data_IF_720900176013
#
_entry.id   IF_720900176013
#
_cell.length_a   1.000
_cell.length_b   1.000
_cell.length_c   1.000
_cell.angle_alpha   90.00
_cell.angle_beta   90.00
_cell.angle_gamma   90.00
#
_symmetry.space_group_name_H-M   'P 1'
#
loop_
_entity.id
_entity.type
_entity.pdbx_description
1 polymer ?
#
# COMPACT_ATOMS: atom_id res chain seq x y z
N UNK A 1 -2.53 -24.40 -23.19
CA UNK A 1 -1.62 -23.10 -22.28
C UNK A 1 -2.54 -21.65 -22.44
N UNK A 2 -3.95 -21.36 -22.01
CA UNK A 2 -4.51 -19.93 -22.48
C UNK A 2 -3.69 -18.79 -21.89
N UNK A 3 -2.86 -18.39 -22.51
CA UNK A 3 -2.39 -16.93 -22.25
C UNK A 3 -3.69 -15.79 -21.71
N UNK A 4 -3.56 -15.67 -20.28
CA UNK A 4 -3.74 -14.74 -19.67
C UNK A 4 -3.80 -13.46 -20.01
N UNK A 5 -4.83 -12.73 -20.93
CA UNK A 5 -4.82 -11.43 -21.23
C UNK A 5 -4.73 -10.36 -20.43
N UNK A 6 -3.53 -10.14 -20.19
CA UNK A 6 -3.13 -8.72 -19.05
C UNK A 6 -3.69 -7.38 -19.25
N UNK A 7 -4.52 -6.73 -18.53
CA UNK A 7 -5.46 -6.11 -18.48
C UNK A 7 -4.71 -4.32 -18.78
N UNK A 8 -5.44 -2.86 -19.68
CA UNK A 8 -4.38 -2.57 -19.90
C UNK A 8 -4.42 -1.66 -18.32
N UNK A 9 -3.06 -0.78 -18.00
CA UNK A 9 -2.84 0.07 -17.01
C UNK A 9 -4.31 0.51 -16.42
N UNK A 10 -4.72 0.47 -14.78
CA UNK A 10 -5.34 1.38 -14.44
C UNK A 10 -4.95 2.99 -14.43
N UNK A 11 -5.73 3.56 -14.71
CA UNK A 11 -5.77 5.03 -14.59
C UNK A 11 -6.34 5.54 -13.11
N UNK A 12 -6.04 6.08 -11.70
CA UNK A 12 -6.55 6.16 -10.77
C UNK A 12 -6.84 7.87 -10.46
N UNK A 13 -6.05 8.20 -11.62
CA UNK A 13 -5.82 10.02 -10.92
C UNK A 13 -5.82 10.82 -10.09
N UNK A 14 -5.44 11.91 -10.09
CA UNK A 14 -4.68 11.96 -8.50
C UNK A 14 -5.26 11.98 -7.17
N UNK A 15 -4.66 11.85 -5.74
CA UNK A 15 -5.08 11.57 -4.95
C UNK A 15 -5.69 12.68 -4.84
N UNK A 16 -7.88 11.92 -4.07
CA UNK A 16 -8.02 12.91 -3.29
C UNK A 16 -8.12 14.33 -2.66
N UNK A 17 -8.26 15.54 -3.01
CA UNK A 17 -8.36 16.06 -1.56
C UNK A 17 -9.69 16.75 -0.63
N UNK A 18 -9.45 16.78 0.27
CA UNK A 18 -10.74 17.46 1.31
C UNK A 18 -11.61 16.05 1.86
N UNK A 19 -10.54 14.69 1.95
CA UNK A 19 -11.37 13.78 2.08
C UNK A 19 -11.48 13.80 3.91
N UNK A 20 -12.34 13.27 4.25
CA UNK A 20 -12.59 13.37 6.40
C UNK A 20 -11.54 12.87 6.86
N UNK A 21 -10.60 11.97 6.41
CA UNK A 21 -9.50 11.18 6.85
C UNK A 21 -8.65 11.16 5.53
N UNK A 22 -7.32 11.90 6.60
CA UNK A 22 -6.43 12.12 5.87
C UNK A 22 -5.04 11.67 6.50
N UNK A 23 -4.24 10.15 6.68
CA UNK A 23 -2.94 9.92 7.46
C UNK A 23 -1.67 10.27 6.57
N UNK A 24 -0.73 10.72 7.01
CA UNK A 24 1.00 10.09 6.14
C UNK A 24 1.44 9.52 7.29
N UNK A 25 2.27 8.38 6.64
CA UNK A 25 3.44 7.76 7.20
C UNK A 25 4.43 8.13 6.18
N UNK A 26 5.49 8.70 7.06
CA UNK A 26 6.71 8.74 6.48
C UNK A 26 8.06 7.54 6.80
N UNK A 27 8.90 7.48 6.29
CA UNK A 27 10.37 6.71 6.70
C UNK A 27 11.06 7.08 5.57
N UNK A 28 12.15 7.25 6.06
CA UNK A 28 13.26 7.22 5.34
C UNK A 28 13.71 5.81 5.57
N UNK A 29 14.65 5.16 4.35
CA UNK A 29 15.00 3.56 4.03
C UNK A 29 16.40 4.06 3.41
N UNK A 30 17.34 3.22 4.46
CA UNK A 30 18.61 3.21 3.91
C UNK A 30 18.71 2.00 2.50
N UNK A 31 18.53 2.41 1.41
CA UNK A 31 18.16 1.69 0.38
C UNK A 31 17.68 2.35 -1.03
N UNK A 32 18.70 1.72 -1.85
CA UNK A 32 18.27 3.20 -3.37
C UNK A 32 16.80 2.41 -4.06
N UNK A 33 16.08 3.66 -4.62
CA UNK A 33 14.98 3.50 -4.79
C UNK A 33 14.29 3.11 -5.38
N UNK A 34 15.63 1.78 -6.69
CA UNK A 34 14.97 0.86 -7.11
C UNK A 34 14.53 -0.08 -6.27
N UNK A 35 15.26 -0.87 -5.57
CA UNK A 35 15.24 -1.69 -4.11
C UNK A 35 14.27 -1.62 -3.72
N UNK A 36 14.09 -0.31 -3.04
CA UNK A 36 12.37 -0.48 -2.04
C UNK A 36 11.70 -0.30 -3.15
N UNK A 37 11.29 0.48 -4.55
CA UNK A 37 10.22 0.43 -4.96
C UNK A 37 10.02 -0.73 -5.67
N UNK A 38 11.08 -1.30 -5.99
CA UNK A 38 10.58 -2.76 -6.72
C UNK A 38 10.03 -4.11 -5.37
N UNK A 39 10.80 -3.78 -4.06
CA UNK A 39 9.62 -4.66 -3.37
C UNK A 39 8.40 -3.89 -3.11
N UNK A 40 8.10 -2.98 -2.84
CA UNK A 40 6.76 -2.53 -2.98
C UNK A 40 6.25 -3.01 -3.63
N UNK A 41 6.27 -2.65 -4.85
CA UNK A 41 5.19 -3.07 -6.06
C UNK A 41 4.90 -4.47 -6.07
N UNK A 42 5.89 -5.74 -5.77
CA UNK A 42 5.86 -6.96 -5.54
C UNK A 42 4.85 -7.64 -4.22
N UNK A 43 3.72 -6.91 -4.15
CA UNK A 43 2.52 -6.91 -3.23
C UNK A 43 2.45 -8.49 -3.19
N UNK A 44 2.59 -9.35 -3.82
CA UNK A 44 2.52 -10.94 -3.56
C UNK A 44 2.92 -11.34 -2.76
N UNK A 45 4.69 -10.61 -2.39
CA UNK A 45 5.45 -11.10 -1.59
C UNK A 45 5.06 -10.68 -0.35
N UNK A 46 4.03 -9.82 -0.18
CA UNK A 46 4.30 -9.27 1.43
C UNK A 46 3.55 -10.21 2.47
N UNK A 47 2.54 -10.75 2.27
CA UNK A 47 2.19 -12.14 2.89
C UNK A 47 3.74 -13.15 3.60
N UNK A 48 4.58 -13.37 2.75
CA UNK A 48 5.56 -14.41 3.24
C UNK A 48 6.51 -13.37 3.97
N UNK A 49 6.58 -11.73 3.70
CA UNK A 49 7.86 -11.33 4.53
C UNK A 49 7.06 -10.13 5.62
N UNK A 50 5.74 -10.33 5.79
CA UNK A 50 4.93 -9.30 6.35
C UNK A 50 3.89 -10.29 7.34
N UNK A 51 4.05 -10.77 8.70
CA UNK A 51 3.42 -11.76 9.24
C UNK A 51 2.13 -11.22 9.58
N UNK A 52 1.03 -9.74 9.52
CA UNK A 52 0.37 -9.26 9.71
C UNK A 52 -0.34 -9.40 8.20
N UNK A 53 -0.19 -9.63 7.30
CA UNK A 53 -0.93 -10.00 6.03
C UNK A 53 -1.00 -11.60 6.16
N UNK A 54 -2.23 -11.70 5.48
CA UNK A 54 -3.19 -13.25 5.61
C UNK A 54 -2.24 -13.92 4.28
N UNK A 55 -2.99 -12.87 3.49
CA UNK A 55 -2.93 -13.21 1.99
C UNK A 55 -2.61 -11.97 1.18
N UNK A 56 -1.52 -11.68 0.34
CA UNK A 56 -2.15 -10.75 -0.93
C UNK A 56 -1.88 -11.40 -2.40
N UNK A 57 -3.02 -11.38 -3.21
CA UNK A 57 -3.22 -12.08 -4.51
C UNK A 57 -3.81 -11.18 -5.85
N UNK A 58 -3.10 -11.01 -6.83
CA UNK A 58 -3.66 -10.65 -7.83
C UNK A 58 -5.37 -11.12 -8.30
N UNK A 59 -6.28 -10.36 -8.97
CA UNK A 59 -7.52 -11.44 -8.84
C UNK A 59 -6.91 -10.99 -10.90
N UNK A 60 -7.06 -9.95 -11.14
CA UNK A 60 -6.41 -9.47 -12.44
C UNK A 60 -5.18 -8.64 -12.50
N UNK A 61 -4.09 -8.86 -13.74
CA UNK A 61 -2.88 -8.01 -13.69
C UNK A 61 -2.71 -7.15 -14.87
N UNK A 62 -2.28 -5.75 -14.74
CA UNK A 62 -2.22 -5.01 -15.43
C UNK A 62 -0.81 -4.96 -15.90
N UNK A 63 -0.48 -4.42 -17.51
CA UNK A 63 0.38 -4.79 -18.26
C UNK A 63 1.82 -3.77 -17.06
N UNK A 64 1.09 -3.23 -16.31
CA UNK A 64 2.31 -1.97 -15.98
C UNK A 64 2.61 -2.59 -14.34
N UNK A 65 2.26 -3.86 -14.09
CA UNK A 65 2.35 -4.46 -13.10
C UNK A 65 1.58 -4.02 -11.64
N UNK A 66 0.52 -2.96 -11.83
CA UNK A 66 -0.93 -2.77 -11.06
C UNK A 66 -2.06 -4.26 -11.80
N UNK A 67 -3.09 -3.63 -11.59
CA UNK A 67 -4.49 -4.47 -12.03
C UNK A 67 -5.29 -4.33 -10.44
N UNK A 68 -6.38 -5.73 -10.55
CA UNK A 68 -7.04 -5.72 -9.40
C UNK A 68 -6.50 -6.62 -7.79
N UNK A 69 -6.27 -6.11 -7.18
CA UNK A 69 -5.51 -7.36 -5.52
C UNK A 69 -6.42 -7.28 -4.70
N UNK A 70 -6.27 -8.33 -4.10
CA UNK A 70 -7.38 -8.78 -2.83
C UNK A 70 -6.17 -8.83 -1.40
N UNK A 71 -6.66 -8.35 -0.50
CA UNK A 71 -5.54 -8.53 0.23
C UNK A 71 -6.89 -8.44 1.29
N UNK A 72 -5.89 -9.28 2.33
CA UNK A 72 -6.42 -9.50 4.03
C UNK A 72 -5.10 -9.96 4.72
N UNK A 73 -5.27 -8.94 6.00
CA UNK A 73 -4.03 -8.68 6.97
C UNK A 73 -5.29 -8.90 8.47
N UNK A 74 -4.71 -9.29 9.52
CA UNK A 74 -4.70 -9.39 10.67
C UNK A 74 -4.66 -7.83 11.75
N UNK A 75 -5.67 -7.74 12.04
CA UNK A 75 -5.29 -6.29 13.08
C UNK A 75 -5.19 -6.51 14.33
N UNK A 76 -4.96 -6.46 14.99
CA UNK A 76 -4.07 -6.09 16.22
C UNK A 76 -5.64 -5.59 16.92
N UNK A 77 -6.69 -6.19 17.84
CA UNK A 77 -7.29 -5.39 18.56
C UNK A 77 -7.59 -6.16 19.88
N UNK A 78 -6.59 -5.40 21.06
CA UNK A 78 -6.01 -5.61 21.72
C UNK A 78 -5.62 -6.60 22.08
N UNK A 79 -5.70 -7.44 23.10
CA UNK A 79 -5.75 -9.50 22.81
C UNK A 79 -6.03 -10.04 21.24
N UNK A 80 -6.97 -9.36 20.57
CA UNK A 80 -7.59 -10.29 19.59
C UNK A 80 -6.62 -9.92 18.07
N UNK A 81 -6.65 -10.56 17.17
CA UNK A 81 -6.44 -10.31 16.30
C UNK A 81 -7.30 -10.54 15.00
N UNK A 82 -8.13 -9.25 14.72
CA UNK A 82 -8.97 -9.09 13.70
C UNK A 82 -8.98 -9.41 12.56
N UNK A 83 -9.34 -10.65 11.55
CA UNK A 83 -8.74 -10.60 10.11
C UNK A 83 -9.97 -9.40 9.55
N UNK A 84 -9.16 -9.05 8.52
CA UNK A 84 -9.70 -7.96 7.50
C UNK A 84 -9.68 -8.03 6.24
N UNK A 85 -10.51 -7.63 5.58
CA UNK A 85 -10.43 -8.20 3.74
C UNK A 85 -10.77 -7.11 2.80
N UNK A 86 -10.11 -6.44 1.86
CA UNK A 86 -10.10 -5.50 0.79
C UNK A 86 -9.68 -6.06 -0.31
N UNK A 87 -10.72 -5.18 -1.33
CA UNK A 87 -10.08 -5.46 -2.79
C UNK A 87 -9.56 -3.94 -3.50
N UNK A 88 -8.81 -3.87 -4.22
CA UNK A 88 -8.54 -2.41 -4.34
C UNK A 88 -7.67 -2.73 -6.01
N UNK A 89 -8.08 -1.89 -6.71
CA UNK A 89 -7.95 -1.17 -7.93
C UNK A 89 -6.24 -0.72 -7.79
N UNK A 90 -4.91 -1.51 -8.90
CA UNK A 90 -3.76 -0.79 -8.50
C UNK A 90 -2.98 -0.11 -9.39
N UNK A 91 -2.67 1.00 -9.36
CA UNK A 91 -1.75 1.54 -10.84
C UNK A 91 -0.21 1.44 -10.11
N UNK A 92 0.55 1.71 -10.79
CA UNK A 92 1.86 1.43 -10.74
C UNK A 92 2.99 2.59 -11.65
N UNK A 93 3.53 3.69 -11.06
CA UNK A 93 3.52 4.61 -12.11
C UNK A 93 5.11 4.79 -11.32
N UNK A 94 6.02 4.43 -12.93
CA UNK A 94 7.65 4.44 -13.20
C UNK A 94 8.02 4.92 -14.39
N UNK A 95 6.99 5.81 -14.58
CA UNK A 95 7.94 6.47 -15.90
C UNK A 95 9.07 7.46 -16.01
N UNK A 96 9.66 7.48 -17.19
CA UNK A 96 11.20 8.47 -16.82
C UNK A 96 10.77 9.63 -16.90
N UNK A 97 10.82 10.52 -16.13
CA UNK A 97 9.90 12.60 -15.85
C UNK A 97 8.80 12.07 -14.45
N UNK A 98 8.56 10.90 -14.53
CA UNK A 98 7.27 10.98 -13.22
C UNK A 98 7.60 10.59 -12.20
N UNK A 99 7.27 10.79 -10.58
CA UNK A 99 7.59 9.90 -9.56
C UNK A 99 7.08 8.84 -9.34
N UNK A 100 8.41 8.05 -8.89
CA UNK A 100 8.12 6.20 -8.91
C UNK A 100 6.65 6.48 -7.56
N UNK A 101 5.30 5.92 -7.89
CA UNK A 101 4.29 5.96 -7.06
C UNK A 101 3.87 4.34 -7.43
N UNK A 102 2.97 3.75 -6.35
CA UNK A 102 2.22 2.82 -6.44
C UNK A 102 0.91 3.61 -5.70
N UNK A 103 -0.63 3.23 -6.23
CA UNK A 103 -1.47 3.97 -6.21
C UNK A 103 -3.01 2.78 -6.01
N UNK A 104 -3.49 3.29 -4.47
CA UNK A 104 -4.66 2.09 -4.91
C UNK A 104 -5.86 2.69 -4.17
N UNK A 105 -6.75 1.88 -4.68
CA UNK A 105 -8.31 2.41 -4.94
C UNK A 105 -9.04 1.79 -4.36
N UNK A 106 -9.41 1.64 -2.71
CA UNK A 106 -10.06 0.09 -2.45
C UNK A 106 -11.99 -0.02 -3.24
N UNK A 107 -11.83 -0.73 -4.16
CA UNK A 107 -13.50 -1.14 -4.41
C UNK A 107 -14.43 -2.29 -3.56
N UNK A 108 -13.74 -2.45 -2.77
CA UNK A 108 -14.61 -3.93 -1.96
C UNK A 108 -13.74 -3.65 -0.25
N UNK A 109 -14.71 -4.36 0.51
CA UNK A 109 -14.50 -4.66 1.92
C UNK A 109 -14.66 -3.03 2.65
N UNK A 110 -14.06 -3.14 3.89
CA UNK A 110 -14.69 -1.99 4.87
C UNK A 110 -14.18 -0.84 4.69
N UNK A 111 -13.28 -0.72 3.86
CA UNK A 111 -12.39 0.21 3.69
C UNK A 111 -12.79 0.55 1.94
N UNK A 112 -13.90 0.46 1.80
CA UNK A 112 -14.62 0.81 0.18
C UNK A 112 -14.31 2.07 0.25
N UNK A 113 -13.66 2.78 -0.93
CA UNK A 113 -13.88 4.42 -1.47
C UNK A 113 -12.52 5.04 -0.93
N UNK A 114 -11.50 4.23 0.05
CA UNK A 114 -10.35 4.90 0.17
C UNK A 114 -9.06 5.00 -0.68
N UNK A 115 -8.47 5.52 -0.81
CA UNK A 115 -7.13 5.94 -1.84
C UNK A 115 -5.49 5.78 -0.74
N UNK A 116 -4.99 5.47 -1.22
CA UNK A 116 -4.15 4.77 -1.09
C UNK A 116 -2.69 5.37 -1.90
N UNK A 117 -1.54 5.90 -1.68
CA UNK A 117 -0.32 6.38 -2.49
C UNK A 117 0.51 6.40 -1.85
N UNK A 118 1.52 5.32 -2.29
CA UNK A 118 2.70 5.55 -2.15
C UNK A 118 3.71 6.15 -2.83
N UNK A 119 4.43 7.10 -2.15
CA UNK A 119 5.64 8.39 -3.14
C UNK A 119 7.18 7.61 -2.70
N UNK A 120 7.60 7.23 -3.75
CA UNK A 120 9.20 6.92 -3.29
C UNK A 120 9.66 8.37 -4.08
N UNK A 121 10.90 8.80 -2.88
CA UNK A 121 11.77 9.97 -3.76
C UNK A 121 13.19 9.83 -3.62
N UNK A 122 14.26 9.65 -4.35
CA UNK A 122 15.67 9.30 -3.77
C UNK A 122 15.92 10.69 -3.33
N UNK A 123 17.01 10.22 -1.98
CA UNK A 123 17.70 10.98 -1.44
C UNK A 123 18.71 10.91 -1.19
N UNK A 124 19.75 11.15 -0.69
CA UNK A 124 21.27 10.99 -0.05
C UNK A 124 21.48 10.21 0.80
N UNK A 125 21.78 8.54 0.38
CA UNK A 125 21.99 7.35 1.57
C UNK A 125 21.26 6.47 0.88
N UNK A 126 19.84 6.88 0.56
CA UNK A 126 18.52 6.34 0.33
C UNK A 126 17.09 6.78 -0.39
N UNK A 127 16.21 6.58 0.40
CA UNK A 127 14.74 6.59 -0.45
C UNK A 127 13.89 6.97 0.73
N UNK A 128 13.32 8.44 0.48
CA UNK A 128 12.07 8.79 1.50
C UNK A 128 11.03 7.96 0.85
N UNK A 129 10.18 7.33 1.31
CA UNK A 129 9.24 6.70 1.29
C UNK A 129 7.80 7.52 1.85
N UNK A 130 6.93 7.94 1.45
CA UNK A 130 5.77 8.81 2.22
C UNK A 130 4.40 7.92 1.18
N UNK A 131 3.16 7.24 2.28
CA UNK A 131 2.50 6.49 2.55
C UNK A 131 1.44 7.11 3.26
N UNK A 132 0.19 7.94 1.92
CA UNK A 132 -0.67 8.61 2.35
C UNK A 132 -2.25 7.83 2.26
N UNK A 133 -2.91 7.96 3.27
CA UNK A 133 -4.70 7.68 3.38
C UNK A 133 -5.23 8.44 2.85
N UNK A 134 -6.10 8.73 2.17
CA UNK A 134 -7.52 9.70 2.11
C UNK A 134 -8.78 8.82 1.49
N UNK A 135 -10.11 9.00 2.46
CA UNK A 135 -10.82 8.76 2.93
C UNK A 135 -12.25 9.08 3.63
N UNK A 136 -13.11 9.01 3.65
CA UNK A 136 -14.27 9.55 4.19
C UNK A 136 -15.25 8.65 4.64
N UNK A 137 -15.05 7.32 5.31
CA UNK A 137 -15.13 6.69 6.04
C UNK A 137 -16.37 5.53 5.46
N UNK A 138 -16.47 4.32 5.91
CA UNK A 138 -17.24 3.28 5.79
C UNK A 138 -18.93 4.27 5.16
N UNK A 139 -19.72 3.83 4.56
CA UNK A 139 -20.62 4.26 3.68
C UNK A 139 -22.20 4.23 5.35
N UNK A 140 -21.54 4.33 6.62
CA UNK A 140 -22.80 4.27 7.22
C UNK A 140 -23.74 4.97 7.95
N UNK A 141 -24.73 5.24 7.82
CA UNK A 141 -26.10 6.89 7.90
C UNK A 141 -25.29 6.94 9.26
N UNK A 142 -24.83 8.38 9.67
CA UNK A 142 -24.71 8.92 10.60
C UNK A 142 -23.28 8.55 11.77
N UNK A 143 -22.72 7.93 11.41
CA UNK A 143 -21.71 7.19 12.08
C UNK A 143 -20.37 7.01 11.37
N UNK A 144 -20.03 6.75 10.13
CA UNK A 144 -19.39 6.83 9.23
C UNK A 144 -18.04 7.75 8.88
N UNK A 145 -18.15 8.86 9.25
CA UNK A 145 -17.18 10.11 9.20
C UNK A 145 -16.75 9.94 10.53
N UNK A 146 -17.39 9.72 11.50
CA UNK A 146 -16.85 9.60 13.23
C UNK A 146 -16.05 8.67 13.41
N UNK A 147 -16.78 7.23 12.25
CA UNK A 147 -16.03 5.49 12.59
C UNK A 147 -14.17 6.11 11.77
N UNK A 148 -14.29 6.48 10.74
CA UNK A 148 -12.93 7.03 9.82
C UNK A 148 -12.12 7.89 11.05
N UNK A 149 -12.60 8.72 11.10
CA UNK A 149 -11.91 9.73 11.64
C UNK A 149 -11.06 9.60 13.27
N UNK A 150 -11.92 9.04 13.79
CA UNK A 150 -11.99 9.06 15.50
C UNK A 150 -10.68 7.00 15.42
N UNK A 151 -11.42 6.30 15.06
CA UNK A 151 -11.04 4.76 15.21
C UNK A 151 -10.51 3.87 13.79
N UNK A 152 -11.45 3.61 13.05
CA UNK A 152 -10.82 3.44 12.12
C UNK A 152 -8.97 3.92 10.94
N UNK A 153 -8.94 5.16 10.93
CA UNK A 153 -8.09 5.75 10.34
C UNK A 153 -6.83 5.67 11.69
N UNK A 154 -7.20 6.18 12.98
CA UNK A 154 -5.64 6.62 13.72
C UNK A 154 -5.32 4.99 13.98
N UNK A 155 -6.09 4.18 14.19
CA UNK A 155 -6.07 3.25 15.21
C UNK A 155 -5.59 1.65 13.90
N UNK A 156 -6.67 1.68 12.86
CA UNK A 156 -6.50 0.63 12.18
C UNK A 156 -5.27 1.08 10.81
N UNK A 157 -6.17 2.18 9.95
CA UNK A 157 -5.11 2.12 8.95
C UNK A 157 -3.54 2.78 8.94
N UNK A 158 -2.93 3.34 10.08
CA UNK A 158 -2.18 4.19 10.56
C UNK A 158 -1.58 2.59 11.12
N UNK A 159 -1.81 2.01 12.14
CA UNK A 159 -1.58 0.69 12.39
C UNK A 159 -0.75 -0.57 11.32
N UNK A 160 -1.50 -0.66 10.35
CA UNK A 160 -0.99 -1.43 9.68
C UNK A 160 -0.09 -0.51 8.48
N UNK A 161 -0.34 0.53 8.02
CA UNK A 161 0.80 1.24 7.22
C UNK A 161 2.47 1.41 7.49
N UNK A 162 1.81 1.68 9.00
CA UNK A 162 3.15 1.63 9.67
C UNK A 162 4.05 0.44 9.56
N UNK A 163 4.00 -0.81 9.99
CA UNK A 163 4.32 -2.19 9.71
C UNK A 163 4.37 -2.33 8.80
N UNK A 164 3.77 -2.09 7.87
CA UNK A 164 3.93 -2.22 6.18
C UNK A 164 4.93 -1.63 5.75
N UNK A 165 5.14 -0.52 6.13
CA UNK A 165 6.35 0.42 5.41
C UNK A 165 7.30 -0.01 5.97
N UNK A 166 7.81 -0.44 7.61
CA UNK A 166 8.99 -0.68 8.19
C UNK A 166 9.32 -1.95 7.98
N UNK A 167 8.40 -3.05 7.16
CA UNK A 167 8.57 -4.43 7.31
C UNK A 167 9.70 -4.48 5.75
N UNK A 168 8.82 -3.33 5.00
CA UNK A 168 9.40 -3.41 3.71
C UNK A 168 10.57 -2.60 3.74
N UNK A 169 10.84 -1.52 4.57
CA UNK A 169 12.15 -1.37 4.44
C UNK A 169 12.74 -1.88 4.87
N UNK A 170 12.87 -2.95 5.70
CA UNK A 170 13.97 -3.88 6.46
C UNK A 170 14.35 -4.62 5.39
N UNK A 171 13.34 -5.00 4.58
CA UNK A 171 13.85 -5.80 3.60
C UNK A 171 14.80 -5.26 2.68
N UNK A 172 14.20 -4.08 1.99
CA UNK A 172 14.95 -2.97 1.41
C UNK A 172 16.31 -3.27 1.77
N UNK A 173 16.98 -2.39 2.70
CA UNK A 173 18.30 -2.64 3.72
C UNK A 173 18.67 -3.55 4.07
N UNK A 174 18.31 -4.59 3.84
CA UNK A 174 19.09 -6.15 4.16
C UNK A 174 19.24 -6.77 2.76
N UNK A 175 18.70 -6.20 1.68
CA UNK A 175 19.00 -6.61 0.15
C UNK A 175 20.30 -5.41 -0.38
N UNK A 176 20.33 -4.32 0.17
CA UNK A 176 21.23 -3.44 -0.37
C UNK A 176 22.39 -3.54 0.65
N UNK A 177 21.82 -3.94 1.73
CA UNK A 177 23.62 -4.00 2.28
C UNK A 177 24.08 -5.47 2.31
N UNK A 178 23.61 -6.47 1.71
CA UNK A 178 23.90 -7.96 1.02
C UNK A 178 25.18 -7.55 -0.02
N UNK A 179 24.15 -6.58 -1.30
CA UNK A 179 25.14 -6.20 -2.64
C UNK A 179 26.53 -5.62 -2.01
N UNK A 180 26.63 -4.98 -0.92
CA UNK A 180 27.98 -3.91 -0.83
C UNK A 180 28.84 -5.03 -0.55
N UNK A 181 28.39 -6.63 0.12
CA UNK A 181 29.77 -7.67 0.43
C UNK A 181 29.97 -8.22 -0.43
N UNK A 182 29.51 -8.53 -2.32
CA UNK A 182 29.71 -9.47 -2.38
C UNK A 182 30.63 -8.97 -3.41
#
# INVERSE_FOLDING_TARGET
>A
MTGASMRAPLRLGPMPLGRAMRTVDERFVRAPLEIMFRIARDVESWAAHLRHYRFVRFRERASDGGGIVEMSANRPFGPLNWPTWWLSEMQVTNESGAPAAIRFRHIGGITTGMDVEWRFESRDGGTQVELVHAWDGPRWPLIGVFAATTVIGPVFVHGIATRTVAGLARLAERESGGAGRA
#
